data_IF_532253095188
#
_entry.id   IF_532253095188
#
_cell.length_a   1.000
_cell.length_b   1.000
_cell.length_c   1.000
_cell.angle_alpha   90.00
_cell.angle_beta   90.00
_cell.angle_gamma   90.00
#
_symmetry.space_group_name_H-M   'P 1'
#
loop_
_entity.id
_entity.type
_entity.pdbx_description
1 polymer ?
#
# COMPACT_ATOMS: atom_id res chain seq x y z
N UNK A 1 -6.35 -20.51 18.40
CA UNK A 1 -6.23 -18.78 18.57
C UNK A 1 -6.59 -18.47 17.77
N UNK A 2 -7.74 -17.96 16.87
CA UNK A 2 -7.96 -16.87 15.22
C UNK A 2 -7.15 -15.34 16.01
N UNK A 3 -5.76 -15.41 15.33
CA UNK A 3 -5.67 -14.09 15.11
C UNK A 3 -6.85 -13.14 14.81
N UNK A 4 -7.35 -11.96 15.05
CA UNK A 4 -8.26 -10.66 15.10
C UNK A 4 -7.55 -9.88 14.26
N UNK A 5 -7.39 -10.05 13.12
CA UNK A 5 -6.69 -8.50 12.63
C UNK A 5 -7.67 -7.04 13.09
N UNK A 6 -6.91 -6.43 13.74
CA UNK A 6 -7.19 -5.14 13.81
C UNK A 6 -8.26 -4.39 12.72
N UNK A 7 -9.20 -4.04 12.87
CA UNK A 7 -10.00 -3.15 11.22
C UNK A 7 -8.54 -1.70 11.08
N UNK A 8 -8.25 -2.34 10.01
CA UNK A 8 -6.94 -1.20 9.33
C UNK A 8 -8.04 0.00 8.59
N UNK A 9 -7.92 1.26 9.69
CA UNK A 9 -8.84 2.36 9.41
C UNK A 9 -7.94 2.78 7.75
N UNK A 10 -9.22 2.96 7.10
CA UNK A 10 -8.52 3.63 5.66
C UNK A 10 -8.06 4.52 5.94
N UNK A 11 -6.47 4.44 5.58
CA UNK A 11 -5.34 5.70 6.02
C UNK A 11 -5.62 6.44 4.77
N UNK A 12 -5.15 7.49 5.44
CA UNK A 12 -5.33 9.06 4.20
C UNK A 12 -4.55 8.87 3.59
N UNK A 13 -4.92 8.65 2.52
CA UNK A 13 -4.04 8.35 1.26
C UNK A 13 -3.14 9.82 0.92
N UNK A 14 -3.78 10.86 0.69
CA UNK A 14 -3.50 11.87 0.85
C UNK A 14 -1.92 12.34 1.22
N UNK A 15 -2.71 12.23 2.55
CA UNK A 15 -1.45 12.42 3.37
C UNK A 15 -0.32 11.18 3.44
N UNK A 16 -0.15 10.18 3.34
CA UNK A 16 0.77 9.36 2.43
C UNK A 16 1.17 9.22 1.80
N UNK A 17 0.55 9.97 0.18
CA UNK A 17 1.27 10.15 -0.63
C UNK A 17 2.04 11.38 -0.47
N UNK A 18 1.84 12.46 0.25
CA UNK A 18 2.73 13.97 0.43
C UNK A 18 3.86 13.52 1.12
N UNK A 19 3.50 12.23 2.21
CA UNK A 19 4.54 12.05 3.24
C UNK A 19 6.02 11.13 2.31
N UNK A 20 5.07 10.08 1.69
CA UNK A 20 5.93 9.18 1.11
C UNK A 20 7.19 10.06 0.05
N UNK A 21 6.60 10.72 -0.93
CA UNK A 21 7.08 11.67 -1.92
C UNK A 21 8.16 12.42 -1.26
N UNK A 22 8.21 12.63 0.18
CA UNK A 22 8.90 13.56 0.98
C UNK A 22 10.04 12.59 1.54
N UNK A 23 9.51 11.54 2.17
CA UNK A 23 10.69 10.54 2.36
C UNK A 23 11.61 10.09 1.31
N UNK A 24 11.16 9.84 -0.24
CA UNK A 24 11.70 8.93 -1.37
C UNK A 24 12.65 10.48 -2.02
N UNK A 25 12.34 12.16 -1.79
CA UNK A 25 12.92 12.89 -2.22
C UNK A 25 12.42 13.42 -3.39
N UNK A 26 10.92 12.73 -4.04
CA UNK A 26 10.47 12.80 -5.13
C UNK A 26 9.45 14.14 -4.75
N UNK A 27 9.62 15.20 -6.05
CA UNK A 27 8.83 16.67 -6.57
C UNK A 27 7.30 15.53 -7.05
N UNK A 28 6.34 16.18 -6.50
CA UNK A 28 5.16 15.93 -7.03
C UNK A 28 4.83 17.19 -7.53
N UNK A 29 4.03 17.81 -9.43
CA UNK A 29 3.90 19.12 -9.37
C UNK A 29 2.31 19.21 -8.70
N UNK A 30 1.68 20.28 -8.49
CA UNK A 30 0.84 20.25 -7.70
C UNK A 30 -0.37 20.41 -8.72
N UNK A 31 -0.05 20.01 -9.65
CA UNK A 31 -1.29 19.94 -11.09
C UNK A 31 -1.37 18.27 -11.33
N UNK A 32 -0.32 17.73 -10.72
CA UNK A 32 -0.42 16.10 -11.03
C UNK A 32 -1.10 15.24 -9.43
N UNK A 33 -0.67 16.43 -8.39
CA UNK A 33 -1.39 15.84 -7.39
C UNK A 33 -2.68 14.74 -6.75
N UNK A 34 -4.02 16.01 -7.31
CA UNK A 34 -5.22 15.08 -7.57
C UNK A 34 -5.03 13.66 -8.28
N UNK A 35 -4.28 13.27 -9.19
CA UNK A 35 -4.16 12.23 -9.94
C UNK A 35 -3.74 11.38 -9.68
N UNK A 36 -2.26 11.39 -8.92
CA UNK A 36 -1.35 10.49 -8.29
C UNK A 36 -2.37 9.90 -6.69
N UNK A 37 -3.23 10.89 -6.41
CA UNK A 37 -3.74 10.59 -4.55
C UNK A 37 -4.90 9.28 -5.28
N UNK A 38 -5.47 9.53 -6.47
CA UNK A 38 -6.69 9.01 -7.26
C UNK A 38 -6.02 7.76 -7.37
N UNK A 39 -4.89 7.56 -8.15
CA UNK A 39 -4.08 6.22 -8.54
C UNK A 39 -3.58 5.50 -7.13
N UNK A 40 -3.45 6.11 -6.38
CA UNK A 40 -3.31 5.45 -4.89
C UNK A 40 -4.31 4.78 -4.30
N UNK A 41 -5.51 5.21 -4.13
CA UNK A 41 -6.48 5.01 -4.13
C UNK A 41 -7.13 3.39 -5.01
N UNK A 42 -6.82 4.13 -6.13
CA UNK A 42 -7.04 2.43 -6.74
C UNK A 42 -6.20 1.42 -6.81
N UNK A 43 -4.74 1.66 -6.22
CA UNK A 43 -4.09 0.75 -6.07
C UNK A 43 -4.40 -0.45 -4.85
N UNK A 44 -4.96 0.77 -3.58
CA UNK A 44 -5.44 0.55 -2.21
C UNK A 44 -6.83 -0.64 -2.86
N UNK A 45 -7.63 -0.34 -3.58
CA UNK A 45 -8.56 -0.81 -3.73
C UNK A 45 -7.93 -2.67 -4.38
N UNK A 46 -7.43 -2.97 -4.74
CA UNK A 46 -6.95 -3.95 -5.64
C UNK A 46 -5.84 -4.28 -5.21
N UNK A 47 -5.19 -3.85 -4.15
CA UNK A 47 -4.39 -4.91 -3.08
C UNK A 47 -5.20 -4.71 -1.70
N UNK A 48 -6.54 -4.61 -1.52
CA UNK A 48 -7.10 -5.06 -0.32
C UNK A 48 -7.30 -6.53 -0.53
N UNK A 49 -7.88 -7.34 -1.23
CA UNK A 49 -7.99 -8.58 -1.38
C UNK A 49 -6.64 -9.36 -0.91
N UNK A 50 -5.15 -8.87 -1.79
CA UNK A 50 -4.33 -9.45 -0.94
C UNK A 50 -4.51 -9.00 0.50
N UNK A 51 -4.32 -8.05 0.97
CA UNK A 51 -4.17 -7.79 2.61
C UNK A 51 -5.07 -8.46 3.02
N UNK A 52 -6.02 -8.82 2.93
CA UNK A 52 -6.89 -9.71 3.94
C UNK A 52 -7.10 -10.82 3.62
N UNK A 53 -5.95 -11.90 2.88
CA UNK A 53 -5.33 -12.96 2.59
C UNK A 53 -4.72 -13.48 3.95
N UNK A 54 -5.08 -14.43 4.98
CA UNK A 54 -4.63 -15.06 5.86
C UNK A 54 -2.89 -15.59 5.42
N UNK A 55 -1.79 -14.96 6.13
CA UNK A 55 -0.45 -15.11 5.69
C UNK A 55 -0.12 -16.06 6.85
N UNK A 56 0.21 -17.75 6.94
CA UNK A 56 0.81 -18.36 7.54
C UNK A 56 2.55 -17.76 7.83
N UNK A 57 2.53 -18.24 9.42
CA UNK A 57 3.75 -17.34 9.94
C UNK A 57 5.29 -17.99 9.33
N UNK A 58 5.13 -19.29 8.82
CA UNK A 58 5.78 -19.92 7.85
C UNK A 58 6.06 -19.67 6.22
N UNK A 59 5.36 -18.39 6.03
CA UNK A 59 4.91 -18.82 4.14
C UNK A 59 6.37 -17.66 4.27
N UNK A 60 7.25 -18.04 3.63
CA UNK A 60 8.73 -17.41 2.90
C UNK A 60 7.93 -16.69 1.73
N UNK A 61 8.91 -15.94 0.87
CA UNK A 61 8.72 -14.79 -0.45
C UNK A 61 8.88 -16.10 -1.22
N UNK A 62 8.12 -16.01 -2.71
CA UNK A 62 8.06 -16.98 -3.71
C UNK A 62 9.63 -17.31 -4.12
N UNK A 63 10.16 -18.36 -4.04
CA UNK A 63 11.78 -18.38 -4.29
C UNK A 63 12.09 -18.15 -5.30
N UNK A 64 11.98 -17.07 -6.15
CA UNK A 64 12.50 -17.55 -7.74
C UNK A 64 12.69 -16.02 -8.13
N UNK A 65 14.20 -16.03 -7.29
CA UNK A 65 14.73 -15.11 -8.98
C UNK A 65 15.64 -15.98 -9.46
N UNK A 66 15.53 -16.31 -11.20
CA UNK A 66 16.11 -16.75 -12.05
C UNK A 66 17.16 -15.69 -12.45
N UNK A 67 18.35 -16.15 -13.27
CA UNK A 67 20.08 -14.89 -13.35
C UNK A 67 19.66 -15.05 -14.80
#
# INVERSE_FOLDING_TARGET
MSQVNPPISSPDISAYVQHTALLLGLSIPPEQMASVVENFKQVQAIAQPVLEFPLPDDLEAAPRFEP
#
